data_IF_591636090269
#
_entry.id   IF_591636090269
#
_cell.length_a   1.000
_cell.length_b   1.000
_cell.length_c   1.000
_cell.angle_alpha   90.00
_cell.angle_beta   90.00
_cell.angle_gamma   90.00
#
_symmetry.space_group_name_H-M   'P 1'
#
loop_
_entity.id
_entity.type
_entity.pdbx_description
1 polymer ?
#
# COMPACT_ATOMS: atom_id res chain seq x y z
N UNK A 1 27.87 26.87 5.18
CA UNK A 1 27.60 26.86 3.84
C UNK A 1 26.11 26.65 3.65
N UNK A 2 25.50 27.05 3.09
CA UNK A 2 23.71 27.16 2.60
C UNK A 2 23.69 25.53 2.19
N UNK A 3 22.59 25.44 2.94
CA UNK A 3 22.51 24.41 2.64
C UNK A 3 21.32 23.72 1.34
N UNK A 4 20.72 24.34 1.30
CA UNK A 4 19.87 24.33 0.16
C UNK A 4 19.13 25.45 -0.45
N UNK A 5 19.07 25.95 -1.67
CA UNK A 5 18.02 26.98 -2.23
C UNK A 5 16.85 26.53 -2.94
N UNK A 6 15.56 27.64 -3.02
CA UNK A 6 14.80 26.94 -3.89
C UNK A 6 15.13 27.51 -5.25
N UNK A 7 14.90 26.68 -5.99
CA UNK A 7 14.69 26.65 -7.63
C UNK A 7 13.46 26.22 -8.12
N UNK A 8 13.33 26.58 -9.37
CA UNK A 8 11.98 26.29 -10.03
C UNK A 8 12.28 24.70 -10.34
N UNK A 9 11.14 23.96 -10.45
CA UNK A 9 10.84 22.49 -11.14
C UNK A 9 10.73 22.48 -12.40
N UNK A 10 11.06 21.46 -12.97
CA UNK A 10 10.11 21.35 -14.37
C UNK A 10 9.20 20.77 -14.18
N UNK A 11 8.50 20.55 -15.64
CA UNK A 11 7.36 19.56 -15.25
C UNK A 11 7.74 18.27 -15.68
N UNK A 12 7.43 16.85 -14.79
CA UNK A 12 7.61 16.13 -14.99
C UNK A 12 6.69 15.46 -16.38
N UNK A 13 5.79 15.80 -16.80
CA UNK A 13 4.93 15.20 -18.19
C UNK A 13 4.34 14.08 -17.73
N UNK A 14 3.56 14.18 -16.39
CA UNK A 14 2.92 12.90 -15.67
C UNK A 14 1.70 14.33 -14.69
N UNK A 15 0.78 14.00 -15.17
CA UNK A 15 -0.59 14.71 -14.64
C UNK A 15 -0.68 14.87 -13.47
N UNK A 16 -0.36 13.34 -12.84
CA UNK A 16 -0.65 13.64 -11.09
C UNK A 16 0.97 13.93 -10.78
N UNK A 17 2.03 13.41 -11.41
CA UNK A 17 3.30 14.41 -10.81
C UNK A 17 3.20 15.74 -10.81
N UNK A 18 2.65 16.34 -12.13
CA UNK A 18 2.79 17.98 -12.13
C UNK A 18 1.41 18.42 -11.44
N UNK A 19 0.55 17.82 -11.34
CA UNK A 19 -0.55 17.97 -10.61
C UNK A 19 -0.44 18.09 -8.77
N UNK A 20 1.04 17.76 -8.40
CA UNK A 20 0.87 18.53 -6.92
C UNK A 20 2.31 19.02 -7.33
N UNK A 21 3.09 19.18 -7.91
CA UNK A 21 4.14 20.02 -8.05
C UNK A 21 3.55 21.44 -7.58
N UNK A 22 4.51 22.28 -6.49
CA UNK A 22 4.19 23.72 -6.73
C UNK A 22 4.61 24.23 -7.61
N UNK A 23 5.64 24.25 -8.68
CA UNK A 23 6.64 24.52 -9.19
C UNK A 23 8.18 25.35 -8.85
N UNK A 24 8.25 24.59 -7.45
CA UNK A 24 9.64 24.97 -6.44
C UNK A 24 9.89 24.55 -6.19
N UNK A 25 10.85 23.67 -5.83
CA UNK A 25 11.76 22.58 -4.91
C UNK A 25 12.80 23.24 -4.11
N UNK A 26 13.09 22.74 -3.06
CA UNK A 26 15.03 22.76 -2.48
C UNK A 26 15.47 22.11 -3.39
N UNK A 27 16.98 22.65 -3.45
CA UNK A 27 18.47 21.85 -4.72
C UNK A 27 19.50 22.54 -3.91
N UNK A 28 20.47 21.57 -3.60
CA UNK A 28 21.65 21.44 -3.66
C UNK A 28 22.30 20.51 -4.66
N UNK A 29 22.98 21.22 -5.46
CA UNK A 29 23.49 20.83 -6.92
C UNK A 29 24.86 19.82 -6.85
N UNK A 30 25.30 19.88 -5.41
CA UNK A 30 26.49 19.34 -5.33
C UNK A 30 26.65 18.45 -4.55
N UNK A 31 25.76 18.56 -3.16
CA UNK A 31 25.89 16.86 -2.00
C UNK A 31 24.30 16.54 -1.96
N UNK A 32 23.30 16.93 -2.50
CA UNK A 32 21.96 16.57 -2.20
C UNK A 32 21.64 17.53 -1.22
N UNK A 33 19.92 17.01 -1.12
CA UNK A 33 19.00 18.18 -0.68
C UNK A 33 19.35 17.86 1.05
N UNK A 34 20.03 18.77 1.23
CA UNK A 34 20.14 19.06 3.12
C UNK A 34 18.98 20.21 3.86
N UNK A 35 18.18 20.12 4.40
CA UNK A 35 17.19 20.69 5.03
C UNK A 35 17.19 20.98 6.22
N UNK A 36 17.60 22.14 6.76
CA UNK A 36 17.49 22.27 8.58
C UNK A 36 16.06 22.76 8.86
N UNK A 37 15.97 22.17 9.97
CA UNK A 37 14.30 22.44 10.25
C UNK A 37 14.50 22.77 11.77
N UNK A 38 13.63 24.16 11.63
CA UNK A 38 13.44 24.49 13.05
C UNK A 38 12.05 24.87 13.81
N UNK A 39 12.02 24.13 15.02
CA UNK A 39 10.62 24.17 15.21
C UNK A 39 10.50 25.02 16.46
N UNK A 40 9.44 26.18 16.32
CA UNK A 40 9.63 27.01 16.99
C UNK A 40 8.36 27.46 18.36
N UNK A 41 8.62 27.82 19.27
CA UNK A 41 8.14 27.51 19.93
C UNK A 41 8.25 25.77 21.14
N UNK A 42 8.99 25.59 20.93
CA UNK A 42 9.21 24.11 22.09
C UNK A 42 9.31 24.86 23.65
N UNK A 43 9.79 25.95 23.81
CA UNK A 43 9.83 26.49 25.63
C UNK A 43 9.09 27.74 25.57
N UNK A 44 7.93 27.60 25.17
CA UNK A 44 6.66 28.44 25.22
C UNK A 44 6.89 29.44 24.50
N UNK A 45 6.31 30.52 24.31
CA UNK A 45 5.98 31.50 23.24
C UNK A 45 7.29 32.22 22.46
N UNK A 46 7.22 31.89 21.08
CA UNK A 46 8.16 32.58 19.99
C UNK A 46 7.51 32.55 18.69
N UNK A 47 7.64 34.32 18.78
CA UNK A 47 7.71 34.82 17.54
C UNK A 47 8.72 34.60 16.53
N UNK A 48 7.94 33.84 15.24
CA UNK A 48 8.68 33.83 13.86
C UNK A 48 7.82 34.89 12.58
N UNK A 49 8.83 34.97 11.69
CA UNK A 49 8.14 35.19 10.46
C UNK A 49 7.49 34.11 9.46
N UNK A 50 6.18 34.32 9.16
CA UNK A 50 5.55 33.48 8.71
C UNK A 50 4.70 33.97 7.27
N UNK A 51 6.15 34.66 6.34
CA UNK A 51 5.67 35.28 4.78
C UNK A 51 5.31 36.62 5.16
N UNK A 52 6.09 37.39 6.19
CA UNK A 52 6.01 38.54 6.70
C UNK A 52 4.85 39.25 7.48
N UNK A 53 4.22 38.06 7.99
CA UNK A 53 3.44 37.99 9.09
C UNK A 53 3.92 37.33 10.34
N UNK A 54 4.06 37.83 11.59
CA UNK A 54 4.81 37.66 12.58
C UNK A 54 3.46 36.70 13.04
N UNK A 55 3.83 35.92 13.69
CA UNK A 55 3.22 34.37 14.61
C UNK A 55 3.85 34.08 15.61
N UNK A 56 2.50 33.51 16.61
CA UNK A 56 3.39 33.05 17.94
C UNK A 56 3.06 31.71 17.76
N UNK A 57 4.45 30.97 17.57
CA UNK A 57 4.11 29.48 18.26
C UNK A 57 4.55 29.55 19.49
N UNK A 58 3.72 28.36 19.99
CA UNK A 58 3.65 27.17 21.37
C UNK A 58 4.01 25.68 21.12
N UNK A 59 4.61 25.07 20.49
CA UNK A 59 4.60 23.95 20.30
C UNK A 59 5.41 22.84 21.66
N UNK A 60 4.00 22.16 21.71
CA UNK A 60 4.40 20.96 22.48
C UNK A 60 5.16 19.80 22.24
N UNK A 61 5.62 19.26 23.38
CA UNK A 61 7.34 18.46 22.73
C UNK A 61 6.17 17.39 22.07
N UNK A 62 4.89 16.69 21.99
CA UNK A 62 4.42 16.06 21.35
C UNK A 62 4.16 16.55 19.70
N UNK A 63 4.18 17.48 19.53
CA UNK A 63 3.88 17.90 18.45
C UNK A 63 5.14 18.35 17.84
N UNK A 64 6.00 18.48 18.29
CA UNK A 64 7.57 18.68 17.48
C UNK A 64 8.16 17.67 17.81
N UNK A 65 7.40 16.00 18.22
CA UNK A 65 7.71 14.59 17.94
C UNK A 65 7.10 14.73 16.69
N UNK A 66 6.06 14.62 16.54
CA UNK A 66 5.14 14.40 14.87
C UNK A 66 5.98 15.28 13.83
N UNK A 67 6.73 16.94 14.03
CA UNK A 67 7.23 16.90 13.10
C UNK A 67 8.38 16.04 12.15
N UNK A 68 8.95 15.98 13.44
CA UNK A 68 10.17 14.98 13.31
C UNK A 68 9.90 13.70 12.94
N UNK A 69 8.61 13.37 13.23
CA UNK A 69 8.47 11.84 12.58
C UNK A 69 7.85 12.07 11.23
N UNK A 70 7.19 13.44 10.92
CA UNK A 70 6.75 13.19 9.74
C UNK A 70 7.88 13.44 8.25
N UNK A 71 9.25 14.48 9.17
CA UNK A 71 10.02 14.26 8.02
C UNK A 71 10.85 13.18 7.94
N UNK A 72 10.78 12.00 8.94
CA UNK A 72 11.46 10.77 8.58
C UNK A 72 10.67 9.99 7.75
N UNK A 73 8.94 9.93 7.83
CA UNK A 73 8.65 9.20 6.89
C UNK A 73 9.03 9.59 5.03
N UNK A 74 9.32 11.42 5.13
CA UNK A 74 9.70 11.80 3.41
C UNK A 74 11.32 11.21 3.33
N UNK A 75 11.95 11.27 4.51
CA UNK A 75 13.75 10.60 3.90
C UNK A 75 13.16 9.21 3.94
N UNK A 76 12.61 8.45 4.27
CA UNK A 76 12.47 7.17 4.07
C UNK A 76 12.57 6.96 2.28
N UNK A 77 11.59 7.89 1.83
CA UNK A 77 11.29 7.59 0.06
C UNK A 77 12.17 8.51 -0.81
N UNK A 78 12.86 9.33 -0.02
CA UNK A 78 13.68 9.91 -1.11
C UNK A 78 15.26 10.89 -0.66
N UNK A 79 15.86 11.61 -1.43
CA UNK A 79 16.83 11.90 -1.16
C UNK A 79 17.18 13.09 -0.66
N UNK A 80 15.79 13.29 0.79
CA UNK A 80 16.01 14.69 1.60
C UNK A 80 16.76 14.35 2.42
N UNK A 81 17.75 14.98 2.94
CA UNK A 81 18.33 14.93 4.65
C UNK A 81 17.66 16.34 5.72
N UNK A 82 16.45 15.96 6.51
CA UNK A 82 16.30 16.90 7.67
C UNK A 82 17.37 16.86 8.58
N UNK A 83 17.81 18.16 9.02
CA UNK A 83 18.55 18.37 10.51
C UNK A 83 17.90 19.27 11.07
N UNK A 84 18.48 19.27 12.68
CA UNK A 84 17.93 20.08 13.39
C UNK A 84 18.58 21.68 13.07
N UNK A 85 17.73 22.58 13.10
CA UNK A 85 18.48 23.93 13.14
C UNK A 85 18.78 24.22 14.87
N UNK A 86 19.77 24.83 14.65
CA UNK A 86 20.24 25.78 16.21
C UNK A 86 19.45 27.35 16.53
N UNK A 87 18.86 27.68 15.56
CA UNK A 87 18.24 28.70 15.73
C UNK A 87 17.54 28.91 14.43
N UNK A 88 15.94 30.14 14.55
CA UNK A 88 15.64 30.15 13.67
C UNK A 88 16.26 30.72 12.66
N UNK A 89 17.09 31.79 12.29
CA UNK A 89 18.77 32.47 11.46
C UNK A 89 19.08 31.22 11.04
N UNK A 90 19.18 30.11 11.24
CA UNK A 90 20.10 28.84 10.57
C UNK A 90 19.02 27.96 9.56
N UNK A 91 17.62 27.68 9.74
CA UNK A 91 16.69 26.89 9.52
C UNK A 91 16.17 27.43 7.80
N UNK A 92 16.39 26.08 7.18
CA UNK A 92 15.82 26.28 5.95
C UNK A 92 14.23 26.40 6.01
N UNK A 93 14.04 25.84 6.85
CA UNK A 93 12.48 24.97 7.32
C UNK A 93 11.97 25.97 9.05
N UNK A 94 11.13 26.85 9.22
CA UNK A 94 10.43 27.22 10.52
C UNK A 94 9.03 26.30 10.53
N UNK A 95 8.79 24.91 11.28
CA UNK A 95 7.50 24.71 11.78
C UNK A 95 7.13 25.18 13.05
N UNK A 96 6.04 25.05 13.43
CA UNK A 96 5.24 25.56 14.81
C UNK A 96 3.99 25.27 14.96
N UNK A 97 3.38 25.18 15.93
CA UNK A 97 1.88 24.97 16.56
C UNK A 97 1.53 26.25 16.89
N UNK A 98 0.64 26.82 16.38
CA UNK A 98 0.19 28.47 16.84
C UNK A 98 -1.79 28.07 17.28
N UNK A 99 -2.20 28.91 17.53
CA UNK A 99 -3.67 29.09 18.13
C UNK A 99 -4.45 29.76 16.76
N UNK A 100 -5.79 29.09 17.02
CA UNK A 100 -6.60 29.63 15.68
C UNK A 100 -6.24 31.18 15.51
N UNK A 101 -5.76 31.94 15.88
CA UNK A 101 -5.85 33.61 15.86
C UNK A 101 -5.09 33.86 14.55
N UNK A 102 -3.77 32.75 14.65
CA UNK A 102 -2.70 32.74 14.12
C UNK A 102 -2.98 32.31 13.00
N UNK A 103 -3.56 31.30 13.25
CA UNK A 103 -3.67 30.13 11.64
C UNK A 103 -4.89 30.56 11.15
N UNK A 104 -5.75 31.84 11.24
CA UNK A 104 -7.02 32.42 10.24
C UNK A 104 -8.09 31.32 10.47
N UNK A 105 -8.22 30.08 11.38
CA UNK A 105 -8.84 29.43 11.35
C UNK A 105 -9.05 28.01 10.35
N UNK A 106 -7.91 28.46 9.60
CA UNK A 106 -7.23 26.87 8.79
C UNK A 106 -6.93 25.58 10.19
N UNK A 107 -6.56 24.30 9.93
CA UNK A 107 -6.30 23.25 10.47
C UNK A 107 -4.36 23.63 10.35
N UNK A 108 -4.10 23.92 9.19
CA UNK A 108 -2.81 24.55 8.98
C UNK A 108 -2.37 25.29 8.19
N UNK A 109 -1.40 25.74 7.95
CA UNK A 109 -1.06 26.75 6.67
C UNK A 109 0.58 26.50 6.42
N UNK A 110 1.02 26.62 5.15
CA UNK A 110 2.35 26.56 4.91
C UNK A 110 2.70 27.05 3.63
N UNK A 111 3.85 27.64 3.49
CA UNK A 111 4.90 28.62 2.34
C UNK A 111 5.76 27.88 1.69
N UNK A 112 5.43 27.25 0.56
CA UNK A 112 6.22 26.34 -0.23
C UNK A 112 7.52 27.40 -0.65
N UNK A 113 8.83 26.36 -0.59
CA UNK A 113 9.80 26.40 -1.22
C UNK A 113 9.89 28.00 -2.21
N UNK A 114 11.01 28.74 -2.26
CA UNK A 114 10.81 30.05 -3.16
C UNK A 114 9.62 30.93 -3.51
N UNK A 115 8.74 30.80 -2.40
CA UNK A 115 7.51 31.93 -2.28
C UNK A 115 8.01 33.02 -1.37
N UNK A 116 8.32 33.82 -1.79
CA UNK A 116 8.92 35.07 -0.77
C UNK A 116 7.74 36.13 -1.28
N UNK A 117 7.00 36.26 0.34
CA UNK A 117 5.74 37.38 0.33
C UNK A 117 6.27 38.38 1.22
N UNK A 118 7.34 38.65 1.19
CA UNK A 118 7.53 40.10 1.60
C UNK A 118 9.14 40.42 1.82
N UNK A 119 9.44 41.54 3.22
CA UNK A 119 11.29 42.57 3.12
C UNK A 119 11.74 41.99 3.37
N UNK A 120 11.66 40.88 4.43
CA UNK A 120 13.79 40.40 4.91
C UNK A 120 13.57 38.76 5.08
N UNK A 121 14.58 38.54 4.69
CA UNK A 121 15.51 37.18 4.77
C UNK A 121 15.02 35.88 5.32
N UNK A 122 14.95 35.11 4.01
CA UNK A 122 14.73 33.70 4.44
C UNK A 122 13.39 33.35 5.09
N UNK A 123 11.99 33.04 3.81
CA UNK A 123 11.03 33.16 4.60
C UNK A 123 10.55 32.12 3.38
N UNK A 124 10.72 30.82 3.06
CA UNK A 124 10.81 30.00 2.29
C UNK A 124 10.04 28.57 3.19
N UNK A 125 9.39 27.69 2.45
CA UNK A 125 9.42 26.59 3.68
C UNK A 125 8.84 26.13 5.21
N UNK A 126 8.25 27.72 5.14
CA UNK A 126 7.68 27.79 6.93
C UNK A 126 6.41 27.03 6.66
N UNK A 127 5.78 26.43 7.87
CA UNK A 127 4.40 25.74 7.96
C UNK A 127 4.37 25.59 9.74
N UNK A 128 2.70 25.91 9.71
CA UNK A 128 2.27 25.91 10.83
C UNK A 128 1.27 24.99 10.88
N UNK A 129 0.66 24.30 12.07
CA UNK A 129 -0.14 23.87 12.19
C UNK A 129 -1.10 24.62 13.39
N UNK A 130 -2.83 24.17 14.02
CA UNK A 130 -3.47 25.06 14.41
C UNK A 130 -3.81 24.30 15.23
N UNK A 131 -3.28 24.26 17.05
CA UNK A 131 -3.35 23.37 17.82
C UNK A 131 -5.15 23.51 18.50
N UNK A 132 -5.36 25.01 18.54
CA UNK A 132 -7.01 24.62 18.76
C UNK A 132 -8.04 23.96 17.66
N UNK A 133 -7.53 23.44 16.79
CA UNK A 133 -8.49 22.78 15.93
C UNK A 133 -8.25 21.57 15.81
N UNK A 134 -7.68 21.00 16.81
CA UNK A 134 -7.23 19.88 17.47
C UNK A 134 -8.67 18.83 17.67
N UNK A 135 -8.61 17.53 17.31
CA UNK A 135 -9.82 17.01 16.86
C UNK A 135 -9.82 15.86 18.35
N UNK A 136 -8.63 16.02 19.12
CA UNK A 136 -8.63 15.96 20.35
C UNK A 136 -7.57 16.17 21.36
N UNK A 137 -8.13 16.77 22.20
CA UNK A 137 -7.17 17.88 23.64
C UNK A 137 -6.01 16.70 24.13
N UNK A 138 -6.32 15.32 24.10
CA UNK A 138 -5.33 14.24 24.53
C UNK A 138 -4.27 13.60 23.51
N UNK A 139 -4.33 14.73 22.44
CA UNK A 139 -3.18 13.77 21.66
C UNK A 139 -3.41 12.85 21.03
N UNK A 140 -4.31 12.35 21.23
CA UNK A 140 -4.49 10.93 20.49
C UNK A 140 -4.78 11.04 18.93
N UNK A 141 -5.23 11.71 18.64
CA UNK A 141 -5.37 12.45 17.35
C UNK A 141 -4.11 12.58 16.51
N UNK A 142 -3.21 12.85 17.48
CA UNK A 142 -2.01 13.40 16.41
C UNK A 142 -1.04 12.34 16.08
N UNK A 143 -0.87 10.78 16.82
CA UNK A 143 -0.65 10.23 16.80
C UNK A 143 -0.61 9.63 15.11
N UNK A 144 0.51 8.88 14.18
CA UNK A 144 0.48 8.33 12.95
C UNK A 144 -0.95 7.68 12.87
N UNK A 145 -1.60 8.16 11.69
CA UNK A 145 -3.21 7.63 11.15
C UNK A 145 -4.03 8.06 11.51
N UNK A 146 -3.89 9.35 12.31
CA UNK A 146 -5.10 10.18 13.28
C UNK A 146 -5.26 10.90 12.31
N UNK A 147 -6.43 11.92 12.38
CA UNK A 147 -6.92 13.02 11.94
C UNK A 147 -5.85 14.33 11.37
N UNK A 148 -5.17 14.73 12.87
CA UNK A 148 -4.58 15.80 13.41
C UNK A 148 -3.39 15.38 12.26
N UNK A 149 -2.71 14.28 12.48
CA UNK A 149 -1.35 13.75 11.85
C UNK A 149 -1.30 13.81 10.59
N UNK A 150 -2.74 14.22 9.45
CA UNK A 150 -2.54 14.33 8.25
C UNK A 150 -2.28 15.68 8.12
N UNK A 151 -2.25 16.69 8.73
CA UNK A 151 -2.09 18.44 8.54
C UNK A 151 -0.71 18.27 8.60
N UNK A 152 -0.23 17.89 9.97
CA UNK A 152 1.49 17.70 10.04
C UNK A 152 2.01 17.16 8.89
N UNK A 153 1.93 16.29 8.52
CA UNK A 153 2.76 15.53 7.04
C UNK A 153 2.05 16.48 5.75
N UNK A 154 1.04 16.76 5.55
CA UNK A 154 0.41 17.78 4.56
C UNK A 154 1.15 18.88 4.56
N UNK A 155 1.18 19.83 5.65
CA UNK A 155 1.83 21.16 5.61
C UNK A 155 3.50 20.77 5.26
N UNK A 156 4.24 19.90 5.90
CA UNK A 156 5.49 19.60 5.40
C UNK A 156 5.57 18.84 3.89
N UNK A 157 4.73 18.57 3.06
CA UNK A 157 4.75 18.37 2.49
C UNK A 157 5.17 19.81 1.16
N UNK A 158 4.08 20.52 1.56
CA UNK A 158 3.94 21.89 1.63
C UNK A 158 5.02 22.58 1.22
N UNK A 159 6.10 22.71 2.65
CA UNK A 159 7.08 23.23 2.88
C UNK A 159 8.42 22.68 1.91
N UNK A 160 8.22 21.36 1.38
CA UNK A 160 9.04 20.62 0.57
C UNK A 160 8.85 20.91 -0.66
N UNK A 161 7.69 22.02 -1.32
CA UNK A 161 7.27 22.36 -2.93
C UNK A 161 6.35 21.17 -3.07
N UNK A 162 5.17 20.75 -2.40
CA UNK A 162 3.83 19.72 -2.87
C UNK A 162 2.90 21.02 -3.16
N UNK A 163 1.72 20.70 -3.88
CA UNK A 163 0.72 21.43 -3.69
C UNK A 163 -0.55 20.85 -3.48
N UNK A 164 -1.64 21.05 -3.13
CA UNK A 164 -3.26 20.30 -3.09
C UNK A 164 -3.28 20.23 -5.09
N UNK A 165 -4.12 19.00 -4.96
CA UNK A 165 -4.06 18.54 -6.03
C UNK A 165 -6.01 19.25 -7.10
N UNK A 166 -6.30 20.30 -6.31
CA UNK A 166 -7.10 21.04 -6.73
C UNK A 166 -7.54 22.45 -7.08
N UNK A 167 -6.20 22.85 -6.31
CA UNK A 167 -5.60 24.34 -7.01
C UNK A 167 -3.95 24.56 -7.56
N UNK A 168 -4.58 25.50 -8.19
CA UNK A 168 -3.49 25.99 -9.10
C UNK A 168 -2.44 27.00 -7.96
N UNK A 169 -1.55 25.81 -7.76
CA UNK A 169 -0.24 26.06 -7.18
C UNK A 169 -0.05 26.90 -8.13
N UNK A 170 1.94 27.53 -7.60
CA UNK A 170 2.91 28.39 -8.39
C UNK A 170 2.84 27.71 -9.40
N UNK A 171 3.62 28.73 -10.59
CA UNK A 171 4.05 28.29 -11.96
C UNK A 171 2.87 27.65 -13.04
N UNK A 172 2.13 27.47 -12.40
CA UNK A 172 0.45 27.31 -13.66
C UNK A 172 0.60 25.64 -13.81
N UNK A 173 1.12 25.10 -12.41
CA UNK A 173 0.47 23.66 -12.66
C UNK A 173 -1.04 22.93 -12.61
N UNK A 174 -1.06 22.24 -13.14
CA UNK A 174 -2.35 21.52 -13.59
C UNK A 174 -2.96 21.21 -12.21
N UNK A 175 -4.14 20.64 -12.28
CA UNK A 175 -5.00 19.87 -11.12
C UNK A 175 -4.81 18.49 -11.43
N UNK A 176 -5.28 17.56 -10.75
CA UNK A 176 -5.31 16.34 -11.07
C UNK A 176 -6.53 15.98 -12.06
N UNK A 177 -6.38 15.02 -12.80
CA UNK A 177 -7.62 14.67 -14.28
C UNK A 177 -9.02 14.78 -13.29
N UNK A 178 -9.68 15.61 -13.75
CA UNK A 178 -11.26 15.67 -13.62
C UNK A 178 -11.52 15.95 -11.95
N UNK A 179 -10.33 17.18 -11.19
CA UNK A 179 -10.69 17.29 -10.25
C UNK A 179 -11.11 18.89 -10.53
N UNK A 180 -11.76 19.39 -9.96
CA UNK A 180 -12.71 20.53 -9.91
C UNK A 180 -12.80 21.73 -9.00
N UNK A 181 -13.03 20.48 -7.40
CA UNK A 181 -13.18 21.20 -6.41
C UNK A 181 -12.75 20.85 -5.31
N UNK A 182 -12.18 21.64 -3.75
CA UNK A 182 -11.64 20.61 -2.83
C UNK A 182 -12.13 19.81 -2.12
N UNK A 183 -13.31 19.61 -1.94
CA UNK A 183 -14.10 18.54 -1.12
C UNK A 183 -14.77 17.68 -1.81
N UNK A 184 -15.39 17.02 -1.68
CA UNK A 184 -16.14 15.73 -2.72
C UNK A 184 -16.37 15.78 -4.02
N UNK A 185 -14.81 15.89 -4.45
CA UNK A 185 -14.60 15.55 -5.68
C UNK A 185 -13.08 14.99 -5.57
N UNK A 186 -13.38 13.68 -6.34
CA UNK A 186 -12.47 12.49 -6.47
C UNK A 186 -11.70 12.28 -7.57
N UNK A 187 -12.33 13.38 -8.03
CA UNK A 187 -11.34 12.98 -9.86
C UNK A 187 -11.68 12.04 -10.43
N UNK A 188 -11.10 11.49 -11.68
CA UNK A 188 -11.06 10.89 -12.40
C UNK A 188 -10.61 9.25 -11.83
N UNK A 189 -11.31 8.16 -12.04
CA UNK A 189 -11.17 6.95 -11.59
C UNK A 189 -10.59 7.35 -9.79
N UNK A 190 -11.49 8.06 -9.49
CA UNK A 190 -11.72 8.73 -7.17
C UNK A 190 -10.18 9.00 -7.21
N UNK A 191 -8.99 9.08 -7.81
CA UNK A 191 -7.61 9.08 -7.55
C UNK A 191 -7.49 10.78 -6.41
N UNK A 192 -8.66 11.70 -5.95
CA UNK A 192 -7.79 12.45 -5.55
C UNK A 192 -8.39 11.97 -4.90
N UNK A 193 -8.10 10.94 -3.32
CA UNK A 193 -8.54 10.81 -2.09
C UNK A 193 -7.10 10.53 -1.09
N UNK A 194 -7.31 10.68 0.05
CA UNK A 194 -5.58 10.62 1.65
C UNK A 194 -5.78 9.17 1.08
N UNK A 195 -6.18 7.90 0.49
CA UNK A 195 -5.53 7.03 0.29
C UNK A 195 -4.27 7.25 -1.18
N UNK A 196 -3.89 7.63 -1.99
CA UNK A 196 -3.47 8.37 -3.03
C UNK A 196 -2.55 9.12 -2.90
N UNK A 197 -3.19 10.38 -1.94
CA UNK A 197 -1.87 12.02 -1.95
C UNK A 197 -2.45 12.24 -0.67
N UNK A 198 -1.39 12.57 0.56
CA UNK A 198 -1.41 13.16 1.36
C UNK A 198 -1.92 14.93 0.93
N UNK A 199 -1.72 15.46 -0.15
CA UNK A 199 -2.66 16.81 -0.23
C UNK A 199 -3.68 17.10 -0.42
N UNK A 200 -4.33 15.99 -0.83
CA UNK A 200 -6.25 16.49 -0.97
C UNK A 200 -6.73 16.72 0.42
N UNK A 201 -7.47 17.20 0.17
CA UNK A 201 -8.82 17.21 1.61
C UNK A 201 -9.86 16.87 1.12
N UNK A 202 -9.73 15.07 0.66
CA UNK A 202 -10.67 14.23 0.56
C UNK A 202 -9.69 12.82 1.85
N UNK A 203 -9.05 13.27 2.84
CA UNK A 203 -8.63 12.73 3.63
C UNK A 203 -9.07 10.98 4.16
N UNK A 204 -8.36 10.31 3.87
CA UNK A 204 -8.80 8.86 3.85
C UNK A 204 -9.52 8.28 2.71
N UNK A 205 -10.25 7.12 3.14
CA UNK A 205 -10.35 5.92 1.69
C UNK A 205 -12.02 6.65 1.81
N UNK A 206 -12.59 8.37 1.56
CA UNK A 206 -14.01 8.33 0.97
C UNK A 206 -15.04 7.59 0.01
N UNK A 207 -14.71 7.21 -1.00
CA UNK A 207 -15.25 5.58 -1.43
C UNK A 207 -15.11 4.51 -1.15
N UNK A 208 -14.74 3.99 0.10
CA UNK A 208 -14.34 2.53 0.59
C UNK A 208 -15.57 2.54 0.87
N UNK A 209 -15.56 0.77 0.96
CA UNK A 209 -16.90 0.14 1.60
C UNK A 209 -17.53 0.79 3.14
N UNK A 210 -16.43 1.10 3.80
CA UNK A 210 -16.48 2.01 5.10
C UNK A 210 -17.49 2.78 4.88
N UNK A 211 -17.12 3.99 3.87
CA UNK A 211 -17.45 4.96 3.80
C UNK A 211 -16.30 6.31 3.91
N UNK A 212 -16.74 7.49 3.85
CA UNK A 212 -15.97 8.27 4.84
C UNK A 212 -16.06 8.32 6.27
N UNK A 213 -14.42 9.04 6.96
CA UNK A 213 -14.92 8.92 8.47
C UNK A 213 -15.35 10.49 8.52
N UNK A 214 -15.86 10.64 9.87
CA UNK A 214 -15.99 12.25 10.69
C UNK A 214 -15.22 12.39 11.71
N UNK A 215 -14.17 13.07 11.36
CA UNK A 215 -12.75 13.42 12.70
C UNK A 215 -13.66 13.76 13.90
N UNK A 216 -14.39 14.09 13.88
CA UNK A 216 -15.47 14.72 15.30
C UNK A 216 -15.88 13.07 16.03
N UNK A 217 -16.07 12.35 15.10
CA UNK A 217 -16.85 11.07 15.75
C UNK A 217 -15.52 9.94 16.02
N UNK A 218 -14.28 9.62 14.93
CA UNK A 218 -13.07 9.08 15.07
C UNK A 218 -12.42 9.59 14.58
N UNK A 219 -10.95 10.42 14.90
CA UNK A 219 -10.08 11.13 14.94
C UNK A 219 -9.14 10.43 15.05
N UNK A 220 -9.04 9.27 15.94
CA UNK A 220 -7.38 8.59 16.11
C UNK A 220 -7.28 7.50 15.27
N UNK A 221 -7.55 7.20 14.26
CA UNK A 221 -7.02 6.48 13.46
C UNK A 221 -8.06 6.40 11.80
N UNK A 222 -7.51 5.54 10.89
CA UNK A 222 -8.54 5.91 9.86
C UNK A 222 -8.21 6.42 8.58
N UNK A 223 -7.21 7.55 8.71
CA UNK A 223 -6.64 7.92 8.07
C UNK A 223 -5.13 7.67 7.02
N UNK A 224 -4.67 8.41 6.48
CA UNK A 224 -3.52 8.15 5.61
C UNK A 224 -2.04 8.67 6.72
N UNK A 225 -1.68 7.78 6.73
CA UNK A 225 -0.12 7.93 7.84
C UNK A 225 1.12 8.05 7.44
N UNK A 226 1.34 8.29 6.01
CA UNK A 226 2.57 8.31 4.94
C UNK A 226 2.48 8.97 4.10
N UNK A 227 3.52 9.73 3.51
CA UNK A 227 3.09 10.05 1.83
C UNK A 227 2.59 9.00 0.96
N UNK A 228 1.59 8.76 0.25
CA UNK A 228 0.77 8.43 -0.89
C UNK A 228 1.90 7.86 -2.03
N UNK A 229 1.06 6.89 -2.96
CA UNK A 229 1.72 6.98 -4.02
C UNK A 229 1.73 7.87 -5.01
N UNK A 230 1.30 8.71 -5.33
CA UNK A 230 1.12 10.41 -5.69
C UNK A 230 2.48 11.03 -5.04
N UNK A 231 2.49 10.98 -4.01
CA UNK A 231 3.25 11.65 -2.88
C UNK A 231 5.16 11.57 -3.18
N UNK A 232 4.88 10.15 -3.12
CA UNK A 232 6.39 9.25 -3.26
C UNK A 232 6.90 9.42 -4.65
N UNK A 233 6.02 9.62 -5.97
CA UNK A 233 6.40 9.97 -7.00
C UNK A 233 6.56 11.13 -7.17
N UNK A 234 6.03 12.19 -6.59
CA UNK A 234 6.33 13.35 -6.87
C UNK A 234 7.96 14.21 -6.16
N UNK A 235 7.85 13.19 -4.80
CA UNK A 235 8.67 14.11 -4.14
C UNK A 235 10.14 13.34 -4.87
N UNK A 236 10.62 11.56 -5.33
CA UNK A 236 11.08 11.18 -5.91
C UNK A 236 11.33 11.93 -7.30
N UNK A 237 10.49 12.59 -7.82
CA UNK A 237 11.08 13.40 -9.61
C UNK A 237 11.32 14.52 -8.79
N UNK A 238 11.29 15.20 -7.29
CA UNK A 238 12.13 16.46 -7.13
C UNK A 238 13.50 16.11 -6.41
N UNK A 239 13.59 14.89 -5.84
CA UNK A 239 14.66 15.09 -4.95
C UNK A 239 15.23 13.35 -5.31
N UNK A 240 14.72 12.54 -6.22
CA UNK A 240 15.29 11.63 -6.05
C UNK A 240 14.72 10.54 -5.26
N UNK A 241 14.81 9.15 -5.42
CA UNK A 241 14.35 8.15 -4.73
C UNK A 241 15.65 7.88 -3.62
N UNK A 242 14.92 6.90 -2.45
CA UNK A 242 15.96 6.82 -1.62
C UNK A 242 15.84 4.65 -1.86
N UNK A 243 16.75 4.54 -2.45
CA UNK A 243 17.17 3.26 -2.90
C UNK A 243 17.69 2.55 -1.46
N UNK A 244 18.17 2.71 -0.46
CA UNK A 244 18.62 2.05 0.64
C UNK A 244 17.59 2.21 1.50
N UNK A 245 16.31 2.43 1.69
CA UNK A 245 14.93 1.89 2.78
C UNK A 245 14.61 0.78 2.73
N UNK A 246 14.67 -0.29 3.55
CA UNK A 246 13.74 -1.89 3.42
C UNK A 246 14.76 -2.44 2.48
N UNK A 247 15.97 -2.75 3.00
CA UNK A 247 16.58 -4.15 1.72
C UNK A 247 16.54 -5.48 2.07
N UNK A 248 15.96 -5.29 3.07
CA UNK A 248 15.64 -6.81 3.31
C UNK A 248 14.37 -7.53 3.35
N UNK A 249 14.23 -8.52 3.64
CA UNK A 249 12.73 -9.15 3.60
C UNK A 249 11.78 -8.57 4.64
N UNK A 250 10.72 -7.91 4.17
CA UNK A 250 9.83 -7.21 5.30
C UNK A 250 8.34 -8.04 4.94
N UNK A 251 8.30 -7.99 5.93
CA UNK A 251 6.27 -8.60 6.35
C UNK A 251 5.25 -7.39 6.39
N UNK A 252 4.57 -7.19 5.85
CA UNK A 252 3.21 -6.12 6.09
C UNK A 252 2.29 -6.92 6.44
N UNK A 253 2.12 -6.95 7.67
CA UNK A 253 0.61 -7.20 8.01
C UNK A 253 -0.73 -6.23 7.92
N UNK A 254 -1.73 -6.66 7.94
CA UNK A 254 -2.44 -5.82 8.06
C UNK A 254 -3.21 -5.49 9.15
N UNK A 255 -3.78 -4.44 8.86
CA UNK A 255 -4.45 -4.76 10.90
C UNK A 255 -5.57 -4.76 10.94
N UNK A 256 -5.70 -5.11 12.09
CA UNK A 256 -6.88 -6.56 12.58
C UNK A 256 -7.86 -5.58 13.06
N UNK A 257 -8.36 -4.65 13.99
CA UNK A 257 -9.16 -4.34 14.13
C UNK A 257 -9.06 -2.37 13.87
N UNK A 258 -10.08 -1.52 14.52
CA UNK A 258 -9.65 0.13 14.36
C UNK A 258 -9.46 0.26 15.43
N UNK A 259 -8.41 0.92 15.70
CA UNK A 259 -8.00 1.19 17.01
C UNK A 259 -6.72 2.63 16.41
N UNK A 260 -6.13 3.51 17.80
CA UNK A 260 -4.66 4.15 17.24
C UNK A 260 -3.86 3.68 17.04
N UNK A 261 -3.42 3.85 15.51
CA UNK A 261 -2.18 3.12 14.88
C UNK A 261 -2.48 2.28 14.00
N UNK A 262 -3.92 2.72 13.40
CA UNK A 262 -4.64 1.64 12.21
C UNK A 262 -4.27 2.85 11.07
N UNK A 263 -3.99 2.96 10.10
CA UNK A 263 -3.92 3.85 9.01
C UNK A 263 -3.69 3.37 7.81
N UNK A 264 -4.21 4.39 6.67
CA UNK A 264 -3.19 3.71 5.29
C UNK A 264 -2.11 4.39 5.26
N UNK A 265 -1.37 3.53 4.09
CA UNK A 265 -0.33 3.91 4.02
C UNK A 265 0.62 3.23 2.16
N UNK A 266 1.51 3.92 1.92
CA UNK A 266 1.98 3.22 0.87
C UNK A 266 3.18 2.46 0.95
N UNK A 267 3.29 1.30 0.52
CA UNK A 267 5.08 0.46 0.63
C UNK A 267 5.82 1.33 -0.27
N UNK A 268 6.87 1.58 0.47
CA UNK A 268 8.28 1.88 -0.26
C UNK A 268 9.46 1.10 0.11
N UNK A 269 9.95 0.24 -0.76
CA UNK A 269 10.52 -0.88 -0.27
C UNK A 269 11.53 -0.88 -1.53
N UNK A 270 12.68 -1.03 -1.16
CA UNK A 270 13.76 -1.16 -2.33
C UNK A 270 14.70 -2.52 -2.43
N UNK A 271 13.93 -3.45 -1.58
CA UNK A 271 14.76 -4.94 -2.06
C UNK A 271 14.53 -5.98 -0.63
N UNK A 272 14.59 -6.95 -1.46
CA UNK A 272 14.29 -8.39 -0.33
C UNK A 272 13.68 -9.41 -1.01
N UNK A 273 12.21 -9.69 0.27
CA UNK A 273 11.53 -11.13 -0.30
C UNK A 273 10.58 -10.51 0.71
N UNK A 274 9.10 -9.83 -0.34
CA UNK A 274 8.36 -9.19 0.44
C UNK A 274 7.43 -9.73 0.33
N UNK A 275 6.31 -9.93 1.85
CA UNK A 275 4.68 -10.47 2.22
C UNK A 275 4.11 -9.30 2.57
N UNK A 276 2.79 -9.43 2.17
CA UNK A 276 1.83 -8.88 2.64
C UNK A 276 0.83 -9.58 2.96
N UNK A 277 0.08 -9.61 4.47
CA UNK A 277 -0.17 -10.71 5.38
C UNK A 277 -1.74 -10.78 5.79
N UNK A 278 -2.44 -10.86 5.80
CA UNK A 278 -3.65 -10.71 6.69
C UNK A 278 -3.31 -11.87 7.94
N UNK A 279 -3.85 -11.35 9.16
CA UNK A 279 -3.33 -12.43 9.97
C UNK A 279 -4.88 -12.04 11.06
N UNK A 280 -5.96 -11.74 11.13
CA UNK A 280 -6.98 -11.42 11.22
C UNK A 280 -8.03 -12.63 11.01
N UNK A 281 -9.07 -12.92 11.79
CA UNK A 281 -10.04 -13.74 11.43
C UNK A 281 -11.19 -13.24 9.96
N UNK A 282 -10.84 -11.85 9.65
CA UNK A 282 -11.60 -11.09 8.66
C UNK A 282 -11.62 -11.69 7.31
N UNK A 283 -12.11 -11.54 6.42
CA UNK A 283 -12.08 -11.48 4.62
C UNK A 283 -11.45 -10.64 5.01
N UNK A 284 -10.28 -10.79 3.89
CA UNK A 284 -9.45 -8.88 3.10
C UNK A 284 -9.05 -9.01 1.74
N UNK A 285 -8.84 -8.22 1.17
CA UNK A 285 -8.30 -7.89 0.00
C UNK A 285 -7.07 -7.41 -0.11
N UNK A 286 -5.88 -8.03 -0.63
CA UNK A 286 -4.53 -8.39 -0.65
C UNK A 286 -4.12 -8.07 -2.42
N UNK A 287 -3.64 -6.81 -2.85
CA UNK A 287 -3.42 -6.91 -4.17
C UNK A 287 -1.88 -6.22 -4.59
N UNK A 288 -1.18 -7.29 -4.89
CA UNK A 288 0.44 -6.89 -4.92
C UNK A 288 0.81 -5.84 -6.12
N UNK A 289 -0.09 -5.28 -7.07
CA UNK A 289 0.24 -4.26 -7.88
C UNK A 289 0.16 -2.94 -7.39
N UNK A 290 1.32 -2.57 -7.95
CA UNK A 290 2.24 -1.07 -7.60
C UNK A 290 1.11 -0.05 -8.39
N UNK A 291 1.46 1.07 -7.92
CA UNK A 291 0.94 2.41 -8.57
C UNK A 291 1.33 2.26 -9.85
N UNK A 292 0.45 2.26 -10.70
CA UNK A 292 1.15 2.90 -12.38
C UNK A 292 1.73 4.29 -12.45
N UNK A 293 1.30 5.06 -11.84
CA UNK A 293 1.47 7.19 -11.97
C UNK A 293 0.64 7.04 -13.59
N UNK A 294 -0.31 6.50 -13.82
CA UNK A 294 -1.22 6.35 -15.28
C UNK A 294 -2.67 7.11 -14.97
N UNK A 295 -2.92 7.82 -15.96
CA UNK A 295 -4.93 8.68 -16.26
C UNK A 295 -5.10 7.34 -16.22
N UNK A 296 -5.34 6.42 -15.13
CA UNK A 296 -6.48 5.09 -15.50
C UNK A 296 -6.39 4.51 -13.62
N UNK A 297 -7.56 3.67 -14.18
CA UNK A 297 -7.29 3.02 -12.73
C UNK A 297 -6.07 1.93 -12.33
N UNK A 298 -5.80 1.88 -10.63
CA UNK A 298 -4.89 1.81 -10.84
C UNK A 298 -3.63 2.93 -10.74
N UNK A 299 -3.95 4.37 -10.97
CA UNK A 299 -3.03 4.97 -11.09
C UNK A 299 -2.22 5.21 -9.44
N UNK A 300 -2.87 5.59 -8.49
CA UNK A 300 -2.16 5.29 -7.15
C UNK A 300 -2.27 4.03 -6.49
N UNK A 301 -2.39 3.02 -7.41
CA UNK A 301 -1.96 1.54 -6.52
C UNK A 301 -3.45 1.42 -6.78
N UNK A 302 -3.09 0.02 -5.99
CA UNK A 302 -4.70 -1.20 -5.61
C UNK A 302 -4.64 -1.57 -3.95
N UNK A 303 -5.59 -1.12 -3.51
CA UNK A 303 -5.56 -1.49 -2.03
C UNK A 303 -5.54 -3.15 -1.02
N UNK A 304 -4.66 -3.11 -0.51
CA UNK A 304 -4.28 -4.65 0.64
C UNK A 304 -5.66 -3.92 1.79
N UNK A 305 -5.93 -4.56 2.01
CA UNK A 305 -7.45 -4.23 3.30
C UNK A 305 -7.80 -5.32 3.86
N UNK A 306 -8.07 -5.13 5.09
CA UNK A 306 -8.95 -6.61 6.05
C UNK A 306 -10.76 -5.47 6.34
N UNK A 307 -11.59 -6.49 6.27
CA UNK A 307 -13.17 -5.91 5.58
C UNK A 307 -13.46 -5.43 6.94
N UNK A 308 -14.22 -4.02 7.32
CA UNK A 308 -14.63 -3.14 8.24
C UNK A 308 -12.82 -2.61 9.08
N UNK A 309 -11.80 -2.58 8.42
CA UNK A 309 -10.83 -2.08 8.99
C UNK A 309 -10.58 -0.89 7.75
N UNK A 310 -10.41 0.31 8.68
CA UNK A 310 -9.75 1.80 7.92
C UNK A 310 -8.39 1.73 7.86
N UNK A 311 -7.94 0.43 7.18
CA UNK A 311 -6.05 0.74 7.10
C UNK A 311 -5.65 -0.13 6.28
N UNK A 312 -4.44 -0.44 5.83
CA UNK A 312 -4.05 -0.99 4.69
C UNK A 312 -2.76 -0.60 3.89
N UNK A 313 -2.59 -1.03 2.77
CA UNK A 313 -1.26 -1.07 2.24
C UNK A 313 -1.92 -1.06 0.32
N UNK A 314 -1.12 0.94 -0.39
CA UNK A 314 -1.22 0.98 -1.49
C UNK A 314 0.73 0.41 -1.76
N UNK A 315 1.28 -0.32 -2.90
CA UNK A 315 2.55 0.16 -3.06
C UNK A 315 2.79 1.08 -4.04
N UNK A 316 3.83 1.69 -3.67
CA UNK A 316 4.52 2.95 -4.50
C UNK A 316 5.16 2.53 -6.17
N UNK A 317 5.19 3.30 -6.86
CA UNK A 317 5.66 2.62 -8.28
C UNK A 317 6.96 2.68 -8.34
N UNK A 318 7.18 1.01 -8.72
CA UNK A 318 8.81 0.97 -8.87
C UNK A 318 9.28 -0.50 -8.12
N UNK A 319 7.87 -0.75 -6.78
CA UNK A 319 8.45 -1.55 -5.65
C UNK A 319 7.30 -2.68 -6.35
N UNK A 320 7.71 -3.80 -5.72
CA UNK A 320 7.77 -4.84 -5.80
C UNK A 320 7.23 -5.98 -4.31
N UNK A 321 6.77 -6.57 -4.25
CA UNK A 321 5.71 -7.26 -3.58
C UNK A 321 5.45 -8.73 -4.19
N UNK A 322 6.35 -9.67 -3.95
CA UNK A 322 6.56 -11.29 -3.86
C UNK A 322 5.31 -12.05 -3.76
N UNK A 323 5.23 -11.82 -2.24
CA UNK A 323 4.03 -12.81 -1.59
C UNK A 323 2.97 -11.94 -1.20
N UNK A 324 1.64 -12.64 -0.61
CA UNK A 324 0.73 -12.85 -0.16
C UNK A 324 0.08 -14.09 0.44
N UNK A 325 -0.18 -13.17 1.44
CA UNK A 325 -0.88 -14.47 2.96
C UNK A 325 -2.20 -13.83 3.24
N UNK A 326 -3.37 -14.40 2.99
CA UNK A 326 -4.43 -14.47 3.31
C UNK A 326 -4.63 -15.07 4.94
N UNK A 327 -5.94 -14.93 5.22
CA UNK A 327 -6.42 -15.24 6.79
C UNK A 327 -7.25 -16.38 7.04
N UNK A 328 -7.68 -16.28 7.64
CA UNK A 328 -8.71 -18.16 8.13
C UNK A 328 -10.39 -17.90 7.44
N UNK A 329 -10.81 -16.67 6.37
CA UNK A 329 -12.10 -15.87 6.02
C UNK A 329 -11.58 -16.39 4.62
N UNK A 330 -12.85 -16.07 4.20
CA UNK A 330 -12.73 -15.57 2.42
C UNK A 330 -12.11 -14.27 2.16
N UNK A 331 -10.67 -14.79 1.03
CA UNK A 331 -10.04 -13.87 1.08
C UNK A 331 -9.68 -13.75 -0.77
N UNK A 332 -9.33 -12.39 -1.21
CA UNK A 332 -9.41 -12.10 -2.25
C UNK A 332 -7.65 -11.92 -2.40
N UNK A 333 -7.16 -12.29 -3.19
CA UNK A 333 -5.77 -12.53 -3.15
C UNK A 333 -5.64 -12.15 -4.98
N UNK A 334 -4.60 -11.18 -5.02
CA UNK A 334 -4.08 -10.92 -6.36
C UNK A 334 -2.83 -10.31 -6.76
N UNK A 335 -2.09 -11.58 -6.89
CA UNK A 335 -0.40 -11.35 -7.86
C UNK A 335 -0.04 -9.82 -8.44
N UNK A 336 0.65 -10.22 -9.36
CA UNK A 336 1.02 -9.32 -9.84
C UNK A 336 2.12 -9.82 -11.45
N UNK A 337 2.89 -9.32 -12.23
CA UNK A 337 4.00 -9.85 -12.90
C UNK A 337 4.98 -10.56 -12.87
N UNK A 338 5.07 -10.90 -11.71
CA UNK A 338 6.45 -11.94 -11.01
C UNK A 338 5.78 -13.01 -10.51
N UNK A 339 6.73 -13.91 -10.82
CA UNK A 339 6.71 -14.96 -9.55
C UNK A 339 6.24 -14.76 -8.33
N UNK A 340 4.87 -15.04 -7.74
CA UNK A 340 4.64 -14.85 -6.71
C UNK A 340 4.31 -16.14 -5.67
N UNK A 341 4.16 -16.10 -4.34
CA UNK A 341 3.85 -16.67 -3.70
C UNK A 341 2.70 -16.69 -3.04
N UNK A 342 1.29 -17.42 -3.17
CA UNK A 342 0.10 -16.53 -2.93
C UNK A 342 -0.41 -18.03 -2.14
N UNK A 343 -0.94 -17.79 -0.82
CA UNK A 343 -1.17 -18.78 0.04
C UNK A 343 -2.82 -17.82 0.47
N UNK A 344 -3.90 -18.78 0.21
CA UNK A 344 -5.48 -18.24 0.79
C UNK A 344 -5.69 -18.48 2.16
N UNK A 345 -4.70 -20.03 2.80
CA UNK A 345 -5.17 -20.70 4.29
C UNK A 345 -6.48 -21.30 4.21
N UNK A 346 -7.11 -20.29 4.86
CA UNK A 346 -8.53 -20.96 4.99
C UNK A 346 -9.81 -20.43 4.60
N UNK A 347 -11.04 -20.90 4.55
CA UNK A 347 -11.89 -19.61 3.76
C UNK A 347 -12.23 -20.50 2.27
N UNK A 348 -13.06 -19.50 1.71
CA UNK A 348 -13.17 -19.68 0.14
C UNK A 348 -12.67 -18.96 -0.85
N UNK A 349 -11.42 -18.62 -0.91
CA UNK A 349 -10.60 -17.82 -1.54
C UNK A 349 -10.85 -18.04 -2.90
N UNK A 350 -10.32 -16.67 -3.58
CA UNK A 350 -9.84 -16.19 -4.57
C UNK A 350 -8.99 -15.79 -4.79
N UNK A 351 -8.08 -16.23 -5.94
CA UNK A 351 -6.60 -16.26 -5.91
C UNK A 351 -6.22 -16.34 -7.39
N UNK A 352 -5.43 -14.85 -7.83
CA UNK A 352 -4.78 -14.96 -9.14
C UNK A 352 -3.73 -14.24 -9.26
N UNK A 353 -2.78 -15.31 -9.60
CA UNK A 353 -1.59 -15.06 -10.13
C UNK A 353 -1.03 -13.70 -11.26
N UNK A 354 -2.31 -13.76 -11.70
CA UNK A 354 -1.56 -12.73 -12.59
C UNK A 354 -0.83 -12.99 -14.32
N UNK A 355 0.50 -13.20 -13.91
CA UNK A 355 1.88 -13.61 -14.75
C UNK A 355 2.85 -13.64 -14.01
N UNK A 356 3.85 -14.49 -14.85
CA UNK A 356 4.87 -15.14 -13.81
C UNK A 356 4.71 -16.62 -13.64
N UNK A 357 5.66 -17.05 -12.67
CA UNK A 357 5.40 -18.59 -12.72
C UNK A 357 5.29 -18.48 -11.30
N UNK A 358 4.25 -18.66 -10.96
CA UNK A 358 2.99 -18.66 -9.52
C UNK A 358 3.16 -19.79 -8.48
N UNK A 359 3.33 -19.82 -7.35
CA UNK A 359 3.00 -20.64 -6.52
C UNK A 359 1.99 -20.49 -5.61
N UNK A 360 0.78 -21.16 -5.91
CA UNK A 360 -0.65 -20.89 -5.35
C UNK A 360 -1.07 -22.62 -4.78
N UNK A 361 -1.43 -21.89 -3.41
CA UNK A 361 -2.26 -22.98 -2.68
C UNK A 361 -3.42 -22.22 -1.69
N UNK A 362 -4.51 -22.50 -2.63
CA UNK A 362 -5.68 -22.38 -1.91
C UNK A 362 -5.93 -22.21 -0.14
N UNK A 363 -5.81 -23.43 0.19
CA UNK A 363 -5.79 -24.23 1.64
C UNK A 363 -6.94 -25.19 2.05
N UNK A 364 -7.48 -24.88 2.65
CA UNK A 364 -8.89 -25.30 3.25
C UNK A 364 -10.55 -24.32 2.63
N UNK A 365 -11.11 -24.90 1.87
CA UNK A 365 -11.82 -24.55 1.65
C UNK A 365 -12.82 -24.86 0.15
N UNK A 366 -13.67 -23.99 -0.69
CA UNK A 366 -13.73 -24.27 -2.11
C UNK A 366 -13.21 -23.28 -2.50
N UNK A 367 -12.23 -23.43 -3.24
CA UNK A 367 -11.05 -22.43 -3.18
C UNK A 367 -11.23 -21.76 -5.14
N UNK A 368 -11.20 -21.05 -5.44
CA UNK A 368 -11.37 -20.48 -7.08
C UNK A 368 -9.82 -19.76 -7.01
N UNK A 369 -8.69 -20.53 -8.35
CA UNK A 369 -7.38 -20.39 -8.61
C UNK A 369 -7.41 -20.00 -9.69
N UNK A 370 -6.28 -19.20 -10.36
CA UNK A 370 -6.07 -18.69 -11.68
C UNK A 370 -5.04 -18.52 -11.65
N UNK A 371 -4.07 -19.29 -12.25
CA UNK A 371 -2.95 -19.03 -12.26
C UNK A 371 -2.29 -17.57 -12.87
N UNK A 372 -2.98 -18.04 -14.39
CA UNK A 372 -2.18 -16.65 -15.41
C UNK A 372 -2.02 -16.87 -16.66
N UNK A 373 -0.67 -16.16 -16.80
CA UNK A 373 0.29 -16.10 -17.36
C UNK A 373 1.60 -16.63 -17.54
N UNK A 374 2.04 -18.01 -17.36
CA UNK A 374 3.37 -18.71 -16.90
C UNK A 374 3.55 -20.15 -16.31
N UNK A 375 4.05 -20.75 -15.98
CA UNK A 375 3.86 -21.86 -15.49
C UNK A 375 3.87 -22.23 -14.19
N UNK A 376 2.99 -22.38 -13.70
CA UNK A 376 2.22 -22.13 -12.48
C UNK A 376 1.53 -23.31 -11.55
N UNK A 377 2.31 -23.32 -9.91
CA UNK A 377 2.26 -24.49 -9.36
C UNK A 377 0.69 -24.21 -8.36
N UNK A 378 -0.35 -25.56 -8.48
CA UNK A 378 -1.41 -25.52 -7.42
C UNK A 378 -1.09 -26.42 -6.68
N UNK A 379 -0.49 -25.93 -5.52
CA UNK A 379 0.03 -26.76 -4.59
C UNK A 379 -1.34 -26.80 -3.45
N UNK A 380 -0.65 -28.74 -3.04
CA UNK A 380 -1.82 -29.06 -2.04
C UNK A 380 -0.82 -30.11 -1.15
N UNK A 381 -1.16 -29.61 0.28
CA UNK A 381 -0.40 -30.23 1.13
C UNK A 381 -0.97 -31.09 2.28
N UNK A 382 -2.53 -31.45 2.17
CA UNK A 382 -3.02 -31.90 2.58
C UNK A 382 -4.71 -32.58 2.08
N UNK A 383 -4.91 -33.52 2.43
CA UNK A 383 -6.36 -34.19 1.41
C UNK A 383 -7.33 -33.23 1.76
N UNK A 384 -7.59 -32.70 2.95
CA UNK A 384 -8.62 -31.94 3.08
C UNK A 384 -8.60 -29.98 2.61
N UNK A 385 -7.53 -30.00 2.06
CA UNK A 385 -7.78 -28.59 1.01
C UNK A 385 -8.61 -29.36 -0.13
N UNK A 386 -8.91 -30.02 -0.50
CA UNK A 386 -9.70 -30.31 -1.60
C UNK A 386 -10.71 -31.47 -1.62
N UNK A 387 -11.40 -31.45 -0.34
CA UNK A 387 -12.49 -32.78 -0.07
C UNK A 387 -13.52 -32.21 0.55
N UNK A 388 -14.55 -32.68 0.16
CA UNK A 388 -15.85 -32.18 0.57
C UNK A 388 -16.51 -30.74 -0.03
N UNK A 389 -15.71 -29.58 0.22
CA UNK A 389 -15.30 -28.89 -0.62
C UNK A 389 -14.24 -28.49 -1.35
N UNK A 390 -14.67 -28.36 -2.74
CA UNK A 390 -13.43 -28.71 -4.12
C UNK A 390 -13.45 -27.50 -4.36
N UNK A 391 -11.64 -27.21 -4.33
CA UNK A 391 -11.29 -26.26 -5.50
C UNK A 391 -11.89 -26.42 -6.51
N UNK A 392 -12.19 -25.21 -7.40
CA UNK A 392 -11.21 -25.56 -8.59
C UNK A 392 -10.67 -24.23 -9.35
N UNK A 393 -9.44 -24.59 -10.21
CA UNK A 393 -8.49 -23.83 -11.14
C UNK A 393 -9.12 -23.66 -12.36
N UNK A 394 -8.81 -22.80 -12.73
CA UNK A 394 -10.12 -21.80 -14.18
C UNK A 394 -9.15 -21.53 -15.22
N UNK A 395 -7.89 -22.19 -15.24
CA UNK A 395 -7.15 -21.77 -16.58
C UNK A 395 -6.20 -22.86 -16.80
N UNK A 396 -5.70 -23.30 -16.29
CA UNK A 396 -4.79 -24.73 -16.28
C UNK A 396 -4.93 -24.77 -17.60
N UNK A 397 -3.14 -24.83 -17.59
CA UNK A 397 -2.83 -24.82 -18.97
C UNK A 397 -1.79 -26.56 -19.21
N UNK A 398 -2.45 -27.30 -19.66
CA UNK A 398 -1.57 -28.57 -19.94
C UNK A 398 -0.14 -28.19 -20.77
N UNK A 399 0.79 -29.31 -19.82
CA UNK A 399 1.74 -29.41 -20.56
C UNK A 399 2.55 -27.64 -19.86
N UNK A 400 2.54 -27.16 -18.81
CA UNK A 400 2.85 -25.69 -18.28
C UNK A 400 2.67 -25.53 -17.50
N UNK A 401 1.48 -25.70 -16.60
CA UNK A 401 1.01 -25.72 -15.12
C UNK A 401 0.90 -27.11 -14.65
N UNK A 402 1.60 -27.15 -13.12
CA UNK A 402 1.57 -28.49 -12.42
C UNK A 402 0.21 -28.27 -11.26
N UNK A 403 -0.19 -30.01 -11.02
CA UNK A 403 -0.59 -29.73 -9.81
C UNK A 403 0.19 -30.33 -8.83
N UNK A 404 0.81 -30.00 -7.44
CA UNK A 404 1.28 -30.09 -6.53
C UNK A 404 1.08 -30.71 -5.49
N UNK A 405 0.98 -32.17 -5.45
CA UNK A 405 0.92 -32.79 -4.50
C UNK A 405 1.72 -34.02 -3.47
N UNK A 406 3.54 -33.48 -3.64
CA UNK A 406 4.29 -34.33 -3.04
C UNK A 406 4.14 -34.23 -1.65
N UNK A 407 3.46 -33.07 -1.06
CA UNK A 407 3.59 -33.23 0.35
C UNK A 407 2.19 -34.04 0.96
N UNK A 408 1.59 -34.37 0.22
CA UNK A 408 0.20 -35.62 0.81
C UNK A 408 1.26 -36.85 0.80
N UNK A 409 0.70 -37.53 2.02
CA UNK A 409 1.50 -38.85 1.77
C UNK A 409 0.57 -40.28 1.53
N UNK A 410 0.98 -40.05 0.49
CA UNK A 410 0.10 -41.19 -0.41
C UNK A 410 0.13 -43.08 -0.08
N UNK A 411 -0.11 -42.86 1.03
CA UNK A 411 0.08 -44.33 1.84
C UNK A 411 -0.54 -44.06 3.05
N UNK A 412 -2.23 -43.44 3.43
CA UNK A 412 -2.30 -43.40 4.60
C UNK A 412 -2.22 -44.07 5.87
N UNK A 413 -1.79 -45.21 5.73
CA UNK A 413 -1.28 -46.07 7.04
C UNK A 413 -0.04 -46.90 6.94
N UNK A 414 1.56 -46.27 6.19
CA UNK A 414 2.09 -47.10 6.32
C UNK A 414 3.54 -45.73 6.51
N UNK A 415 4.42 -46.13 7.19
CA UNK A 415 5.40 -45.12 7.47
C UNK A 415 6.22 -45.08 6.06
N UNK A 416 6.51 -43.56 5.45
CA UNK A 416 6.88 -43.25 4.32
C UNK A 416 6.51 -41.59 3.65
N UNK A 417 6.86 -41.49 2.75
CA UNK A 417 5.86 -40.37 1.84
C UNK A 417 5.91 -40.99 0.27
N UNK A 418 4.71 -41.98 0.41
CA UNK A 418 4.31 -42.64 -1.22
C UNK A 418 3.94 -41.37 -2.31
N UNK A 419 4.16 -41.83 -3.69
CA UNK A 419 3.82 -41.33 -4.65
C UNK A 419 2.74 -41.52 -4.96
N UNK A 420 1.83 -41.07 -5.79
CA UNK A 420 0.73 -41.48 -6.51
C UNK A 420 0.74 -41.81 -7.75
N UNK A 421 0.29 -43.03 -7.72
CA UNK A 421 0.34 -43.16 -9.72
C UNK A 421 -0.81 -42.74 -10.31
N UNK A 422 -0.06 -42.10 -11.37
CA UNK A 422 -1.18 -41.63 -12.83
C UNK A 422 -1.44 -42.84 -13.46
N UNK A 423 -3.13 -42.72 -13.33
CA UNK A 423 -3.42 -43.57 -14.55
C UNK A 423 -4.37 -43.44 -15.32
N UNK A 424 -4.26 -41.70 -15.56
CA UNK A 424 -5.03 -41.00 -17.22
C UNK A 424 -6.72 -41.14 -16.49
N UNK A 425 -7.48 -41.43 -17.65
CA UNK A 425 -8.36 -42.12 -17.55
C UNK A 425 -9.05 -43.04 -17.42
N UNK A 426 -8.29 -44.11 -16.48
CA UNK A 426 -8.38 -45.68 -16.24
C UNK A 426 -8.82 -45.32 -15.00
N UNK A 427 -9.64 -46.17 -14.56
CA UNK A 427 -9.98 -46.47 -13.09
C UNK A 427 -9.21 -46.92 -12.16
N UNK A 428 -9.47 -46.50 -11.10
CA UNK A 428 -8.66 -46.92 -10.13
C UNK A 428 -8.54 -48.66 -9.48
N UNK A 429 -7.67 -49.14 -9.38
CA UNK A 429 -7.10 -50.57 -9.26
C UNK A 429 -7.76 -51.30 -7.86
N UNK A 430 -7.40 -49.84 -7.03
CA UNK A 430 -7.35 -49.84 -5.57
C UNK A 430 -5.90 -50.72 -4.93
N UNK A 431 -4.29 -51.08 -6.43
CA UNK A 431 -3.68 -51.46 -5.74
C UNK A 431 -2.43 -50.40 -5.29
N UNK A 432 -3.42 -49.01 -4.44
CA UNK A 432 -2.44 -48.42 -3.00
C UNK A 432 -2.99 -47.05 -3.88
N UNK A 433 -2.13 -45.89 -3.19
CA UNK A 433 -2.74 -44.47 -3.73
C UNK A 433 -2.73 -43.98 -5.59
N UNK A 434 -3.63 -43.28 -6.04
CA UNK A 434 -4.05 -43.48 -7.49
C UNK A 434 -4.38 -41.82 -7.44
N UNK A 435 -3.59 -41.59 -8.34
CA UNK A 435 -4.79 -40.01 -9.41
C UNK A 435 -5.02 -40.58 -10.61
N UNK A 436 -6.32 -40.06 -10.91
CA UNK A 436 -6.89 -40.12 -12.43
C UNK A 436 -7.36 -38.77 -12.88
N UNK A 437 -8.25 -38.86 -14.04
CA UNK A 437 -9.10 -37.50 -14.38
C UNK A 437 -10.03 -38.16 -15.01
N UNK A 438 -11.69 -37.26 -14.91
CA UNK A 438 -12.18 -37.96 -15.67
C UNK A 438 -13.12 -36.45 -16.22
N UNK A 439 -13.50 -36.29 -17.81
CA UNK A 439 -13.78 -35.21 -18.29
C UNK A 439 -15.69 -35.28 -18.31
N UNK A 440 -16.17 -34.63 -17.59
CA UNK A 440 -17.28 -33.96 -17.57
C UNK A 440 -18.34 -32.88 -18.56
N UNK A 441 -18.33 -33.42 -19.57
CA UNK A 441 -18.86 -32.45 -20.48
C UNK A 441 -19.97 -31.55 -20.24
N UNK A 442 -20.90 -31.97 -18.92
CA UNK A 442 -22.24 -31.54 -19.02
C UNK A 442 -21.78 -29.79 -18.64
N UNK A 443 -20.89 -29.63 -17.62
CA UNK A 443 -20.39 -28.71 -17.04
C UNK A 443 -19.59 -27.98 -17.33
N UNK A 444 -18.49 -28.67 -18.76
CA UNK A 444 -17.32 -28.10 -19.00
C UNK A 444 -16.08 -28.31 -18.28
N UNK A 445 -16.23 -29.54 -17.08
CA UNK A 445 -14.97 -29.56 -16.05
C UNK A 445 -14.41 -30.91 -16.13
N UNK A 446 -13.14 -30.69 -16.02
CA UNK A 446 -12.16 -32.09 -15.67
C UNK A 446 -12.05 -32.24 -14.17
N UNK A 447 -12.51 -33.39 -13.85
CA UNK A 447 -12.33 -33.76 -12.20
C UNK A 447 -10.80 -34.51 -12.07
N UNK A 448 -10.25 -34.09 -11.48
CA UNK A 448 -9.03 -34.85 -11.07
C UNK A 448 -8.92 -35.84 -9.71
N UNK A 449 -9.07 -37.00 -9.68
CA UNK A 449 -9.48 -37.75 -8.73
C UNK A 449 -8.51 -38.16 -7.91
N UNK A 450 -8.27 -38.22 -6.32
CA UNK A 450 -7.29 -39.02 -5.56
C UNK A 450 -7.86 -40.19 -4.85
N UNK A 451 -7.67 -41.40 -5.24
CA UNK A 451 -7.85 -42.29 -4.52
C UNK A 451 -6.56 -42.66 -3.20
N UNK A 452 -6.75 -42.37 -2.19
CA UNK A 452 -5.32 -42.07 -1.14
C UNK A 452 -5.32 -43.81 -0.09
N UNK A 453 -6.85 -44.43 -0.24
CA UNK A 453 -6.70 -45.51 0.54
C UNK A 453 -6.71 -46.82 -0.07
N UNK A 454 -6.53 -46.72 -1.38
CA UNK A 454 -7.25 -47.45 -2.28
C UNK A 454 -8.29 -48.06 -2.61
N UNK A 455 -9.38 -47.74 -1.64
CA UNK A 455 -10.73 -48.54 -1.73
C UNK A 455 -11.41 -48.07 -3.08
N UNK A 456 -10.77 -47.32 -3.92
CA UNK A 456 -11.28 -47.23 -5.25
C UNK A 456 -12.71 -45.93 -5.02
N UNK A 457 -12.45 -45.34 -4.39
CA UNK A 457 -13.83 -44.06 -4.27
C UNK A 457 -12.26 -42.96 -3.70
N UNK A 458 -12.68 -41.34 -4.69
CA UNK A 458 -11.59 -40.92 -4.58
C UNK A 458 -11.85 -39.62 -3.11
N UNK A 459 -10.86 -39.73 -2.04
CA UNK A 459 -10.80 -39.04 -1.03
C UNK A 459 -10.42 -37.69 -1.07
N UNK A 460 -9.93 -37.06 -2.39
CA UNK A 460 -9.36 -35.46 -2.63
C UNK A 460 -10.47 -35.23 -4.14
N UNK A 461 -10.52 -34.51 -4.57
CA UNK A 461 -11.16 -34.10 -6.21
C UNK A 461 -10.81 -32.63 -6.43
N UNK A 462 -10.24 -32.25 -7.36
CA UNK A 462 -9.41 -31.12 -8.06
C UNK A 462 -10.48 -30.85 -9.00
N UNK A 463 -10.93 -29.99 -9.37
CA UNK A 463 -11.95 -29.06 -10.48
C UNK A 463 -11.10 -28.33 -10.99
N UNK A 464 -10.73 -28.89 -12.85
CA UNK A 464 -10.19 -27.88 -13.83
C UNK A 464 -11.53 -27.47 -14.88
N UNK A 465 -11.27 -26.23 -14.67
CA UNK A 465 -12.41 -25.62 -16.27
C UNK A 465 -11.80 -25.92 -17.24
N UNK A 466 -12.61 -26.65 -18.28
CA UNK A 466 -12.47 -27.04 -19.79
C UNK A 466 -12.19 -29.00 -19.22
N UNK A 467 -12.11 -29.00 -20.84
CA UNK A 467 -12.41 -30.81 -20.92
C UNK A 467 -10.52 -31.08 -21.92
N UNK A 468 -10.46 -30.97 -20.36
CA UNK A 468 -8.63 -30.84 -20.28
C UNK A 468 -7.99 -32.69 -20.46
N UNK A 469 -7.16 -33.16 -21.40
CA UNK A 469 -6.67 -34.82 -21.08
C UNK A 469 -5.16 -33.98 -20.26
N UNK A 470 -5.05 -34.54 -19.45
CA UNK A 470 -3.91 -34.69 -18.51
C UNK A 470 -2.88 -35.71 -18.98
N UNK A 471 -1.55 -35.50 -18.29
CA UNK A 471 -0.70 -36.74 -18.61
C UNK A 471 0.35 -36.50 -17.18
N UNK A 472 1.08 -37.12 -17.16
CA UNK A 472 1.49 -37.79 -15.86
C UNK A 472 3.03 -36.03 -15.90
N UNK A 473 3.40 -35.53 -16.33
CA UNK A 473 3.84 -34.22 -16.56
C UNK A 473 3.42 -33.39 -15.77
N UNK A 474 1.95 -33.07 -15.80
CA UNK A 474 1.46 -32.49 -15.31
C UNK A 474 1.27 -32.26 -13.76
N UNK A 475 1.95 -32.96 -13.08
CA UNK A 475 2.08 -33.50 -11.63
C UNK A 475 3.52 -33.54 -10.95
N UNK A 476 3.11 -33.11 -10.16
CA UNK A 476 4.29 -33.04 -8.96
C UNK A 476 3.61 -33.94 -7.82
N UNK A 477 4.17 -35.41 -7.87
CA UNK A 477 3.59 -36.57 -7.51
C UNK A 477 4.10 -37.01 -5.83
#
# INVERSE_FOLDING_TARGET
MAFSNPVTSPFAGNVYIDGLLWGSHWNDPTIGTRLKVYIAGMNGNEVFDFGGTPITANTDPKEAAMFQHAAQLIEHICNVNFMIATSQSDADIIVGAAGNADVHGALGASIPPGEDIGPVINRQGAAIVNFDAYSSDDYSSLRQGGYDFTTFIHELGHSVGLKHPHDSGGGGRPNFPGVTGPFGDYGDFNLNQGIYTMMTYNDGWQTGPNGPLDPAITPRYGYEGTPMAFDIAALQFLYGANTNYRMGNDIYTLSSNNAPGTFYSCIWDTGGIETIRNSSIKSSTIDLRAATIQHALGGGGYLSVVDGINGGFTIAHGVMIENATGGTSADTITGNWMANTLIGNAGNDRINGLGGADNIRGGKGSDTLIGGGGADKFIYTAVNESFGQFDLIKDFVQGMDDIDVAAIDANGAAAGNAAFVFRGSSKFTGAGAEVRFVKNASNNVTNVLFDIDGNQIPDMTIHLTGLITLESGDFTL
#
